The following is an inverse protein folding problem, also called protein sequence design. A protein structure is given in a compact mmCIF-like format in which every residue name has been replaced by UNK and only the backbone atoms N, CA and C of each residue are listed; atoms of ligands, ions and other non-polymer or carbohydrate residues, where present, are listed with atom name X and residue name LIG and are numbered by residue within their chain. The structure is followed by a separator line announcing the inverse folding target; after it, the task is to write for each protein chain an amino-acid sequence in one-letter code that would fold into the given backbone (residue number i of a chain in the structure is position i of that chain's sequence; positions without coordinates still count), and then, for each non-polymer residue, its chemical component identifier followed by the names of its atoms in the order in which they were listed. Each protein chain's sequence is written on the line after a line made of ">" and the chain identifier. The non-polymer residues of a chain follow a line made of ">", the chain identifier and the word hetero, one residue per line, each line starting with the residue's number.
data_IF_700035649684
#
_entry.id   IF_700035649684
#
_cell.length_a   1.000
_cell.length_b   1.000
_cell.length_c   1.000
_cell.angle_alpha   90.00
_cell.angle_beta   90.00
_cell.angle_gamma   90.00
#
_symmetry.space_group_name_H-M   'P 1'
#
loop_
_entity.id
_entity.type
_entity.pdbx_description
1 polymer ?
#
# COMPACT_ATOMS: atom_id res chain seq x y z
N UNK A 1 46.51 61.85 6.51
CA UNK A 1 45.01 62.16 5.91
C UNK A 1 45.12 61.58 4.71
N UNK A 2 43.88 60.21 4.24
CA UNK A 2 43.40 59.86 3.45
C UNK A 2 43.52 58.29 3.89
N UNK A 3 42.32 58.50 4.22
CA UNK A 3 41.76 56.75 4.64
C UNK A 3 40.83 56.31 2.92
N UNK A 4 41.59 55.56 2.43
CA UNK A 4 40.93 55.19 1.12
C UNK A 4 39.62 53.88 1.27
N UNK A 5 38.43 53.64 1.36
CA UNK A 5 37.34 53.07 1.43
C UNK A 5 37.35 51.96 0.23
N UNK A 6 37.81 50.95 0.33
CA UNK A 6 37.10 49.65 -0.82
C UNK A 6 35.63 49.08 0.05
N UNK A 7 35.19 49.10 -1.14
CA UNK A 7 33.53 49.04 -0.95
C UNK A 7 33.36 47.75 -0.94
N UNK A 8 33.08 46.77 -0.02
CA UNK A 8 32.43 45.24 -0.50
C UNK A 8 31.10 44.97 -1.12
N UNK A 9 31.79 44.14 -1.76
CA UNK A 9 30.86 42.79 -2.92
C UNK A 9 29.61 42.20 -2.36
N UNK A 10 28.83 41.75 -2.28
CA UNK A 10 28.04 41.08 -1.09
C UNK A 10 28.23 39.49 -2.12
N UNK A 11 28.53 38.46 -1.02
CA UNK A 11 29.13 37.07 -2.28
C UNK A 11 27.49 36.42 -2.26
N UNK A 12 27.63 35.85 -2.97
CA UNK A 12 26.67 34.66 -3.54
C UNK A 12 26.61 33.20 -2.77
N UNK A 13 25.46 33.59 -2.22
CA UNK A 13 24.99 32.58 -1.31
C UNK A 13 24.50 31.54 -2.14
N UNK A 14 25.50 30.65 -2.40
CA UNK A 14 24.97 29.27 -2.55
C UNK A 14 24.06 28.43 -1.94
N UNK A 15 22.94 28.33 -2.06
CA UNK A 15 21.78 27.24 -1.32
C UNK A 15 22.68 25.85 -1.86
N UNK A 16 23.54 25.73 -1.00
CA UNK A 16 23.54 24.33 -0.89
C UNK A 16 22.51 23.44 0.03
N UNK A 17 21.74 22.69 -1.55
CA UNK A 17 21.27 21.74 -0.96
C UNK A 17 21.36 20.73 -0.34
N UNK A 18 21.47 19.94 1.10
CA UNK A 18 22.29 18.99 1.60
C UNK A 18 22.26 17.78 0.64
N UNK A 19 23.09 17.53 -0.22
CA UNK A 19 22.92 16.01 -0.80
C UNK A 19 22.95 14.74 0.43
N UNK A 20 22.93 15.11 1.86
CA UNK A 20 23.00 14.09 2.54
C UNK A 20 21.20 13.83 3.27
N UNK A 21 20.35 14.63 2.23
CA UNK A 21 18.97 14.25 2.45
C UNK A 21 18.51 12.99 1.66
N UNK A 22 18.92 13.32 0.11
CA UNK A 22 18.83 12.81 -0.70
C UNK A 22 19.39 11.21 -0.47
N UNK A 23 20.53 11.02 -0.14
CA UNK A 23 21.38 10.12 -0.12
C UNK A 23 20.57 8.87 0.80
N UNK A 24 20.08 9.34 1.87
CA UNK A 24 19.38 8.77 2.94
C UNK A 24 18.12 8.44 2.62
N UNK A 25 17.39 8.93 1.63
CA UNK A 25 16.24 8.62 1.05
C UNK A 25 16.02 7.85 0.19
N UNK A 26 17.41 7.47 -0.80
CA UNK A 26 17.80 6.41 -1.78
C UNK A 26 18.08 5.27 -1.19
N UNK A 27 18.71 5.03 -0.12
CA UNK A 27 19.09 4.01 0.43
C UNK A 27 18.21 3.39 1.13
N UNK A 28 17.07 4.25 1.68
CA UNK A 28 16.11 2.86 1.76
C UNK A 28 15.23 2.85 1.61
N UNK A 29 14.54 3.01 0.07
CA UNK A 29 14.23 2.69 -1.29
C UNK A 29 14.33 1.10 -1.67
N UNK A 30 16.02 1.14 -1.65
CA UNK A 30 16.82 0.34 -2.23
C UNK A 30 16.32 -1.30 -1.04
N UNK A 31 16.50 -0.77 0.27
CA UNK A 31 16.06 -1.84 1.10
C UNK A 31 14.64 -2.58 0.91
N UNK A 32 13.84 -2.24 0.10
CA UNK A 32 12.68 -2.37 0.01
C UNK A 32 11.68 -2.80 -1.40
N UNK A 33 13.18 -2.46 -2.39
CA UNK A 33 12.67 -3.14 -3.74
C UNK A 33 14.06 -3.57 -4.64
N UNK A 34 13.61 -4.45 -5.64
CA UNK A 34 14.43 -5.89 -5.96
C UNK A 34 13.77 -5.72 -7.28
N UNK A 35 14.85 -5.96 -8.14
CA UNK A 35 14.41 -5.42 -9.57
C UNK A 35 15.60 -7.20 -10.13
N UNK A 36 16.02 -8.23 -9.06
CA UNK A 36 16.71 -9.17 -9.29
C UNK A 36 15.70 -10.58 -9.97
N UNK A 37 15.55 -10.95 -11.07
CA UNK A 37 15.24 -11.46 -11.50
C UNK A 37 14.94 -13.25 -11.24
N UNK A 38 16.16 -13.33 -10.56
CA UNK A 38 16.05 -14.95 -10.13
C UNK A 38 15.91 -15.20 -8.60
N UNK A 39 15.33 -16.27 -8.18
CA UNK A 39 15.36 -16.41 -6.99
C UNK A 39 16.69 -16.65 -5.97
N UNK A 40 17.68 -15.53 -4.98
CA UNK A 40 18.56 -15.41 -4.69
C UNK A 40 18.24 -15.99 -2.85
N UNK A 41 17.10 -16.08 -2.56
CA UNK A 41 16.72 -16.24 -1.45
C UNK A 41 17.33 -18.22 -0.91
N UNK A 42 17.98 -17.97 0.07
CA UNK A 42 18.36 -19.85 0.08
C UNK A 42 16.95 -21.13 0.28
N UNK A 43 16.37 -22.01 -0.18
CA UNK A 43 15.58 -22.30 0.08
C UNK A 43 16.04 -22.92 1.93
N UNK A 44 14.44 -23.19 2.09
CA UNK A 44 14.54 -23.04 3.66
C UNK A 44 13.17 -23.77 3.74
N UNK A 45 13.04 -25.02 5.21
CA UNK A 45 12.12 -25.84 5.75
C UNK A 45 10.75 -25.10 6.08
N UNK A 46 10.60 -23.96 5.54
CA UNK A 46 9.50 -22.59 6.38
C UNK A 46 8.54 -23.04 5.48
N UNK A 47 7.09 -23.39 5.27
CA UNK A 47 6.24 -23.92 4.29
C UNK A 47 5.21 -22.79 4.55
N UNK A 48 3.65 -23.08 3.37
CA UNK A 48 2.54 -22.64 3.74
C UNK A 48 1.88 -22.37 4.08
N UNK A 49 1.88 -23.48 5.56
CA UNK A 49 1.28 -23.27 6.77
C UNK A 49 2.20 -23.23 8.18
N UNK A 50 1.55 -22.48 8.91
CA UNK A 50 2.18 -22.37 10.17
C UNK A 50 1.13 -22.03 11.32
N UNK A 51 0.98 -23.01 12.13
CA UNK A 51 -0.31 -23.26 13.57
C UNK A 51 -1.82 -22.76 12.44
N UNK A 52 -2.39 -21.87 13.25
CA UNK A 52 -3.84 -21.59 11.84
C UNK A 52 -2.84 -20.47 11.03
N UNK A 53 -2.13 -19.82 10.83
CA UNK A 53 -1.53 -19.08 9.64
C UNK A 53 -1.75 -19.51 8.18
N UNK A 54 -1.41 -19.30 7.24
CA UNK A 54 -1.37 -19.53 6.19
C UNK A 54 -0.57 -18.11 4.92
N UNK A 55 0.32 -18.57 4.18
CA UNK A 55 1.00 -17.89 3.28
C UNK A 55 -0.47 -17.56 1.74
N UNK A 56 -1.24 -16.89 2.02
CA UNK A 56 -2.00 -16.69 0.89
C UNK A 56 -1.54 -15.06 0.10
N UNK A 57 -2.19 -15.44 -0.93
CA UNK A 57 -2.55 -13.77 -1.69
C UNK A 57 -3.88 -13.53 -1.23
N UNK A 58 -4.00 -11.75 -1.21
CA UNK A 58 -5.19 -11.44 -0.69
C UNK A 58 -6.27 -10.94 -2.03
N UNK A 59 -4.91 -10.16 -2.66
CA UNK A 59 -5.56 -9.63 -3.89
C UNK A 59 -4.10 -9.97 -4.85
N UNK A 60 -4.64 -9.34 -6.59
CA UNK A 60 -3.70 -8.90 -7.28
C UNK A 60 -4.39 -8.27 -8.29
N UNK A 61 -4.14 -7.08 -7.94
CA UNK A 61 -5.19 -5.93 -9.09
C UNK A 61 -4.03 -5.35 -10.14
N UNK A 62 -4.72 -5.63 -10.98
CA UNK A 62 -3.79 -4.89 -12.15
C UNK A 62 -4.26 -2.95 -12.53
N UNK A 63 -3.95 -2.34 -11.17
CA UNK A 63 -4.69 -1.45 -11.34
C UNK A 63 -3.91 0.09 -12.08
N UNK A 64 -2.61 -0.09 -13.34
CA UNK A 64 -2.08 0.53 -14.21
C UNK A 64 -1.58 -0.36 -15.25
N UNK A 65 -2.49 0.02 -17.02
CA UNK A 65 -1.71 -0.09 -17.72
C UNK A 65 -1.08 0.88 -18.62
N UNK A 66 0.39 1.25 -18.77
CA UNK A 66 0.93 1.50 -20.21
C UNK A 66 0.74 3.26 -19.61
N UNK A 67 0.70 3.45 -18.15
CA UNK A 67 0.79 4.56 -17.56
C UNK A 67 1.81 5.59 -17.43
N UNK A 68 1.87 6.67 -18.16
CA UNK A 68 3.33 7.52 -17.97
C UNK A 68 3.53 8.45 -16.31
N UNK A 69 2.43 7.92 -15.22
CA UNK A 69 2.34 8.53 -14.15
C UNK A 69 3.39 7.23 -13.42
N UNK A 70 2.87 6.27 -13.77
CA UNK A 70 4.00 5.03 -13.39
C UNK A 70 5.69 5.14 -13.67
N UNK A 71 5.98 5.75 -14.42
CA UNK A 71 7.87 5.91 -14.86
C UNK A 71 8.10 6.49 -14.18
N UNK A 72 7.23 7.71 -13.51
CA UNK A 72 7.79 8.43 -12.22
C UNK A 72 8.15 7.74 -11.11
N UNK A 73 7.27 6.76 -10.66
CA UNK A 73 7.45 6.66 -9.88
C UNK A 73 8.30 5.12 -9.61
N UNK A 74 8.14 4.40 -10.52
CA UNK A 74 9.25 3.00 -11.04
C UNK A 74 10.63 3.90 -10.60
N UNK A 75 11.21 4.94 -11.61
CA UNK A 75 12.59 5.85 -11.19
C UNK A 75 12.64 5.74 -10.21
N UNK A 76 11.54 6.58 -9.58
CA UNK A 76 11.85 6.73 -7.86
C UNK A 76 12.17 5.50 -7.18
N UNK A 77 11.45 4.19 -7.09
CA UNK A 77 11.35 2.96 -6.38
C UNK A 77 12.50 2.13 -6.66
N UNK A 78 12.27 2.20 -7.85
CA UNK A 78 13.14 0.62 -9.04
C UNK A 78 14.24 1.35 -9.51
N UNK A 79 14.67 2.55 -9.75
CA UNK A 79 15.44 2.80 -10.51
C UNK A 79 15.19 2.25 -11.99
N UNK A 80 13.92 2.03 -12.39
CA UNK A 80 13.89 1.53 -14.12
C UNK A 80 13.49 2.62 -14.71
N UNK A 81 12.64 2.51 -16.25
CA UNK A 81 12.24 3.58 -16.79
C UNK A 81 11.22 2.76 -17.79
N UNK A 82 11.30 2.12 -17.79
CA UNK A 82 10.67 1.01 -18.82
C UNK A 82 9.08 0.09 -18.73
N UNK A 83 9.03 0.24 -17.28
CA UNK A 83 7.69 -0.10 -17.16
C UNK A 83 6.59 0.44 -17.25
N UNK A 84 5.83 -0.74 -17.74
CA UNK A 84 4.17 0.34 -18.66
C UNK A 84 3.27 0.08 -17.57
N UNK A 85 3.65 -1.18 -16.68
CA UNK A 85 2.21 -1.48 -16.12
C UNK A 85 2.65 -1.77 -14.31
N UNK A 86 1.87 -1.26 -13.48
CA UNK A 86 1.68 -1.70 -11.80
C UNK A 86 0.28 -2.42 -11.47
N UNK A 87 0.99 -3.29 -10.94
CA UNK A 87 0.28 -4.25 -9.73
C UNK A 87 0.22 -4.25 -8.60
N UNK A 88 -0.49 -4.03 -7.83
CA UNK A 88 -0.40 -3.87 -6.32
C UNK A 88 -0.87 -5.49 -5.89
N UNK A 89 -0.08 -6.18 -5.06
CA UNK A 89 -0.42 -8.08 -4.57
C UNK A 89 -0.13 -7.49 -3.04
N UNK A 90 -1.27 -7.92 -3.13
CA UNK A 90 -1.89 -8.17 -1.20
C UNK A 90 -1.36 -9.60 -0.44
N UNK A 91 -0.49 -9.84 0.33
CA UNK A 91 -0.61 -11.10 1.11
C UNK A 91 -0.98 -10.80 2.74
N UNK A 92 -1.66 -12.14 2.78
CA UNK A 92 -2.04 -13.05 4.29
C UNK A 92 -1.20 -12.06 5.49
N UNK A 93 0.22 -12.05 5.36
CA UNK A 93 1.03 -11.56 6.54
C UNK A 93 2.23 -10.27 6.18
N UNK A 94 3.07 -9.66 6.81
CA UNK A 94 3.68 -8.65 6.37
C UNK A 94 5.11 -9.34 5.85
N UNK A 95 5.62 -8.93 4.99
CA UNK A 95 6.58 -9.52 4.00
C UNK A 95 8.15 -9.01 4.64
N UNK A 96 9.02 -10.04 4.38
CA UNK A 96 10.64 -9.58 5.02
C UNK A 96 10.95 -9.35 3.84
N UNK A 97 11.61 -7.42 3.64
CA UNK A 97 11.83 -6.95 2.71
C UNK A 97 13.48 -7.49 1.92
N UNK A 98 13.97 -8.53 3.44
CA UNK A 98 15.32 -8.89 2.59
C UNK A 98 15.33 -10.30 1.56
N UNK A 99 13.95 -10.99 1.71
CA UNK A 99 13.55 -11.87 0.55
C UNK A 99 12.45 -11.29 -0.89
N UNK A 100 12.37 -9.98 -0.84
CA UNK A 100 11.40 -9.79 -1.97
C UNK A 100 12.16 -9.83 -3.14
N UNK A 101 11.97 -10.56 -4.40
CA UNK A 101 12.98 -9.83 -5.73
C UNK A 101 11.68 -10.43 -7.01
N UNK A 102 12.44 -10.21 -8.04
CA UNK A 102 11.17 -9.83 -8.99
C UNK A 102 10.97 -11.01 -9.52
N UNK A 103 12.15 -11.84 -9.35
CA UNK A 103 12.24 -13.49 -9.84
C UNK A 103 11.28 -14.57 -8.79
N UNK A 104 10.55 -14.10 -7.92
CA UNK A 104 9.92 -14.54 -7.21
C UNK A 104 8.55 -14.70 -7.42
N UNK A 105 8.41 -13.20 -8.60
CA UNK A 105 6.47 -13.26 -9.02
C UNK A 105 6.50 -13.94 -10.34
N UNK A 106 5.63 -14.83 -11.01
CA UNK A 106 5.21 -15.18 -12.08
C UNK A 106 3.62 -14.37 -12.38
N UNK A 107 3.73 -13.68 -13.54
CA UNK A 107 2.30 -13.14 -13.86
C UNK A 107 2.04 -13.70 -15.67
N UNK A 108 0.88 -14.53 -15.50
CA UNK A 108 0.33 -15.23 -16.51
C UNK A 108 -0.40 -14.34 -17.05
N UNK A 109 -0.34 -13.99 -18.27
CA UNK A 109 -1.07 -13.44 -19.52
C UNK A 109 -2.36 -14.41 -19.84
N UNK A 110 -3.55 -14.15 -20.62
CA UNK A 110 -4.63 -14.60 -21.06
C UNK A 110 -4.55 -15.38 -22.40
N UNK A 111 -2.96 -15.24 -23.07
CA UNK A 111 -2.33 -15.91 -24.07
C UNK A 111 -1.94 -17.38 -23.71
N UNK A 112 -1.47 -17.63 -22.19
CA UNK A 112 -0.57 -18.68 -21.66
C UNK A 112 0.87 -17.67 -21.50
N UNK A 113 1.10 -16.71 -22.14
CA UNK A 113 2.52 -16.15 -22.08
C UNK A 113 2.85 -15.84 -21.04
N UNK A 114 4.18 -15.32 -20.30
CA UNK A 114 4.47 -15.08 -19.48
C UNK A 114 4.98 -13.26 -19.40
N UNK A 115 4.12 -12.47 -18.40
CA UNK A 115 4.68 -11.05 -18.52
C UNK A 115 5.98 -10.62 -17.29
N UNK A 116 7.02 -9.57 -18.40
CA UNK A 116 7.77 -9.42 -17.93
C UNK A 116 8.22 -8.34 -16.36
N UNK A 117 7.87 -9.37 -15.46
CA UNK A 117 8.04 -8.46 -14.00
C UNK A 117 9.39 -8.06 -13.63
N UNK A 118 9.35 -6.84 -13.95
CA UNK A 118 10.70 -5.88 -13.85
C UNK A 118 11.29 -5.48 -12.58
N UNK A 119 10.08 -5.12 -11.41
CA UNK A 119 10.60 -4.87 -10.45
C UNK A 119 9.70 -5.38 -9.07
N UNK A 120 9.97 -5.28 -8.26
CA UNK A 120 8.76 -5.41 -7.36
C UNK A 120 9.42 -4.69 -5.86
N UNK A 121 9.10 -3.45 -5.30
CA UNK A 121 8.99 -2.66 -4.51
C UNK A 121 7.79 -2.77 -3.24
N UNK A 122 7.91 -2.94 -1.96
CA UNK A 122 7.18 -2.35 -0.82
C UNK A 122 6.47 -0.79 -0.80
N UNK A 123 7.18 0.17 -1.46
CA UNK A 123 6.81 1.16 -1.26
C UNK A 123 5.43 1.90 -2.30
N UNK A 124 4.96 2.42 -1.98
CA UNK A 124 4.63 3.15 -0.46
C UNK A 124 3.86 2.17 0.64
N UNK A 125 3.67 1.62 0.72
CA UNK A 125 3.29 1.08 1.95
C UNK A 125 4.54 0.57 3.18
N UNK A 126 5.59 1.63 3.84
CA UNK A 126 6.35 1.17 4.42
C UNK A 126 6.37 1.52 5.72
N UNK A 127 4.69 1.83 5.96
CA UNK A 127 4.70 1.90 7.97
C UNK A 127 4.76 0.31 8.04
N UNK A 128 4.92 0.19 9.65
CA UNK A 128 5.21 -0.75 9.93
C UNK A 128 3.19 -1.59 10.15
N UNK A 129 3.23 -3.09 9.65
CA UNK A 129 1.73 -3.13 9.48
C UNK A 129 1.46 -3.15 7.88
N UNK A 130 2.07 -2.41 7.05
CA UNK A 130 1.90 -1.86 5.72
C UNK A 130 2.46 -2.86 4.74
N UNK A 131 3.69 -3.79 4.97
CA UNK A 131 4.54 -4.59 4.46
C UNK A 131 3.77 -5.93 3.81
N UNK A 132 2.51 -5.39 3.95
CA UNK A 132 1.45 -6.75 3.12
C UNK A 132 1.08 -6.46 1.48
N UNK A 133 1.48 -5.46 1.25
CA UNK A 133 1.24 -4.69 -0.20
C UNK A 133 2.50 -4.85 -0.76
N UNK A 134 3.02 -5.66 -1.92
CA UNK A 134 4.42 -5.64 -2.77
C UNK A 134 3.60 -5.27 -4.16
N UNK A 135 3.77 -3.65 -4.33
CA UNK A 135 3.97 -3.40 -6.15
C UNK A 135 4.65 -3.93 -6.82
N UNK A 136 4.23 -5.02 -7.93
CA UNK A 136 5.18 -5.25 -9.34
C UNK A 136 4.79 -4.25 -10.08
N UNK A 137 6.23 -4.27 -10.71
CA UNK A 137 6.15 -3.31 -12.01
C UNK A 137 6.92 -4.33 -12.84
N UNK A 138 6.21 -3.90 -14.21
CA UNK A 138 6.85 -4.62 -15.44
C UNK A 138 6.13 -4.12 -16.58
N UNK A 139 6.05 -5.10 -18.02
CA UNK A 139 4.58 -5.46 -18.70
C UNK A 139 3.85 -6.91 -18.70
N UNK A 140 2.80 -6.40 -18.53
CA UNK A 140 1.55 -7.46 -18.25
C UNK A 140 0.75 -7.58 -19.31
N UNK A 141 1.12 -7.15 -20.42
CA UNK A 141 0.31 -7.36 -21.08
C UNK A 141 -0.88 -6.17 -21.62
N UNK A 142 -1.43 -6.16 -22.32
CA UNK A 142 -2.64 -5.07 -22.78
C UNK A 142 -3.78 -5.58 -22.29
N UNK A 143 -4.77 -4.64 -21.44
CA UNK A 143 -5.81 -4.80 -20.15
C UNK A 143 -7.10 -5.14 -21.19
N UNK A 144 -6.86 -5.10 -22.67
CA UNK A 144 -7.71 -5.56 -23.43
C UNK A 144 -7.83 -7.19 -24.23
N UNK A 145 -6.46 -7.22 -25.09
CA UNK A 145 -6.41 -8.30 -25.87
C UNK A 145 -5.85 -9.46 -25.19
N UNK A 146 -4.42 -9.07 -24.01
CA UNK A 146 -3.86 -9.95 -23.91
C UNK A 146 -3.81 -9.70 -22.36
N UNK A 147 -4.94 -9.53 -21.34
CA UNK A 147 -5.03 -9.08 -19.76
C UNK A 147 -3.91 -10.45 -19.46
N UNK A 148 -3.45 -9.71 -17.72
CA UNK A 148 -2.67 -10.55 -17.11
C UNK A 148 -4.13 -11.02 -15.93
N UNK A 149 -3.94 -12.80 -16.07
CA UNK A 149 -4.87 -13.77 -15.70
C UNK A 149 -4.34 -14.59 -14.08
N UNK A 150 -3.01 -14.13 -13.69
CA UNK A 150 -2.90 -15.43 -12.36
C UNK A 150 -1.71 -14.54 -12.11
N UNK A 151 -1.23 -14.47 -10.95
CA UNK A 151 -0.30 -14.19 -9.86
C UNK A 151 0.31 -15.66 -9.53
N UNK A 152 2.01 -15.67 -9.36
CA UNK A 152 1.87 -16.75 -8.49
C UNK A 152 3.48 -16.23 -8.25
N UNK A 153 3.40 -17.15 -6.55
CA UNK A 153 4.90 -16.69 -6.03
C UNK A 153 5.51 -18.33 -6.35
N UNK A 154 6.79 -17.88 -6.81
CA UNK A 154 7.81 -18.91 -7.41
C UNK A 154 8.81 -19.03 -6.91
N UNK A 155 9.16 -17.93 -6.57
CA UNK A 155 10.88 -18.31 -5.21
C UNK A 155 10.08 -18.07 -4.05
N UNK A 156 11.70 -18.11 -3.32
CA UNK A 156 11.40 -18.31 -1.68
C UNK A 156 10.99 -16.84 -0.92
N UNK A 157 9.71 -16.53 -1.06
CA UNK A 157 9.42 -14.95 -0.31
C UNK A 157 9.13 -15.31 0.44
N UNK A 158 9.57 -15.04 1.91
CA UNK A 158 8.76 -15.03 3.42
C UNK A 158 7.97 -13.90 3.46
N UNK A 159 7.28 -14.29 5.24
CA UNK A 159 6.71 -13.54 6.21
C UNK A 159 7.69 -12.99 6.64
N UNK A 160 7.85 -11.53 7.26
CA UNK A 160 8.55 -11.47 8.67
C UNK A 160 8.67 -11.65 9.33
N UNK A 161 7.65 -12.38 10.17
CA UNK A 161 8.08 -13.27 11.14
C UNK A 161 8.92 -14.78 10.95
N UNK A 162 9.43 -15.03 9.50
CA UNK A 162 10.06 -15.96 9.87
C UNK A 162 8.95 -17.33 9.58
N UNK A 163 7.92 -17.39 9.52
CA UNK A 163 7.56 -18.38 9.91
C UNK A 163 6.84 -19.68 8.67
N UNK A 164 6.81 -18.35 7.56
CA UNK A 164 6.03 -18.56 6.05
C UNK A 164 6.92 -18.93 5.28
N UNK A 165 6.57 -19.53 4.16
CA UNK A 165 7.43 -18.83 2.94
C UNK A 165 5.72 -18.79 1.78
N UNK A 166 5.91 -18.06 1.05
CA UNK A 166 4.43 -17.46 0.09
C UNK A 166 4.77 -18.61 -1.05
N UNK A 167 5.82 -19.12 -1.77
CA UNK A 167 6.62 -20.23 -2.37
C UNK A 167 4.96 -21.37 -2.85
N UNK A 168 4.56 -21.26 -4.26
CA UNK A 168 3.58 -21.53 -4.48
C UNK A 168 1.87 -21.15 -4.51
N UNK A 169 2.03 -19.88 -3.59
CA UNK A 169 0.52 -19.07 -3.18
C UNK A 169 0.25 -18.65 -4.82
N UNK A 170 -1.12 -18.26 -5.05
CA UNK A 170 -1.35 -18.38 -6.73
C UNK A 170 -2.47 -17.39 -6.37
N UNK A 171 -3.42 -16.27 -6.91
CA UNK A 171 -4.29 -15.92 -7.16
C UNK A 171 -4.80 -15.18 -8.76
N UNK A 172 -6.05 -15.62 -8.93
CA UNK A 172 -6.34 -14.37 -10.16
C UNK A 172 -6.10 -13.04 -10.28
N UNK A 173 -6.27 -12.61 -11.03
CA UNK A 173 -5.84 -11.13 -11.60
C UNK A 173 -6.98 -10.58 -11.49
N UNK A 174 -7.60 -9.09 -10.26
CA UNK A 174 -8.20 -8.91 -10.74
C UNK A 174 -8.75 -7.51 -12.28
N UNK A 175 -9.44 -7.51 -13.11
CA UNK A 175 -9.18 -6.91 -14.06
C UNK A 175 -8.55 -5.45 -13.79
N UNK A 176 -7.84 -4.58 -14.86
CA UNK A 176 -8.09 -3.01 -14.90
C UNK A 176 -9.25 -1.98 -14.35
N UNK A 177 -10.62 -2.36 -15.30
CA UNK A 177 -11.97 -1.83 -15.15
C UNK A 177 -12.37 -2.13 -13.68
N UNK A 178 -12.17 -3.19 -12.84
CA UNK A 178 -13.07 -3.60 -12.37
C UNK A 178 -13.04 -2.02 -10.90
N UNK A 179 -11.95 -1.61 -10.77
CA UNK A 179 -12.03 0.04 -9.89
C UNK A 179 -11.36 -1.09 -8.42
N UNK A 180 -11.14 -0.05 -7.59
CA UNK A 180 -10.50 -0.56 -6.67
C UNK A 180 -11.59 -1.14 -5.33
N UNK A 181 -11.43 -2.14 -4.86
CA UNK A 181 -11.89 -2.55 -3.67
C UNK A 181 -11.23 -3.30 -1.83
N UNK A 182 -12.02 -3.21 -1.12
CA UNK A 182 -11.43 -3.33 0.23
C UNK A 182 -10.90 -5.25 0.16
N UNK A 183 -9.97 -5.11 0.65
CA UNK A 183 -9.61 -6.82 0.61
C UNK A 183 -8.94 -7.23 1.71
N UNK A 184 -8.67 -6.16 3.21
CA UNK A 184 -8.32 -6.81 4.08
C UNK A 184 -8.81 -5.88 5.17
N UNK A 185 -9.09 -5.93 6.59
CA UNK A 185 -9.27 -4.81 7.63
C UNK A 185 -8.68 -5.96 8.70
N UNK A 186 -7.66 -5.13 9.91
CA UNK A 186 -7.41 -5.99 10.97
C UNK A 186 -7.45 -4.51 11.82
N UNK A 187 -7.73 -5.16 13.22
CA UNK A 187 -6.89 -4.32 14.52
C UNK A 187 -5.44 -3.72 14.33
N UNK A 188 -4.92 -2.61 14.63
CA UNK A 188 -3.80 -2.52 14.85
C UNK A 188 -3.34 -2.22 16.62
N UNK A 189 -2.40 -3.08 17.10
CA UNK A 189 -2.25 -3.25 18.53
C UNK A 189 -1.79 -2.25 18.81
N UNK A 190 -2.33 -1.59 20.37
CA UNK A 190 -1.84 0.02 20.82
C UNK A 190 -0.81 -0.04 21.02
N UNK A 191 0.20 -0.92 21.17
CA UNK A 191 1.84 -0.31 21.02
C UNK A 191 2.32 0.16 19.77
N UNK A 192 1.86 -0.45 18.65
CA UNK A 192 2.08 0.08 17.25
C UNK A 192 1.63 1.22 16.72
N UNK A 193 0.40 1.87 17.86
CA UNK A 193 0.04 3.28 16.93
C UNK A 193 0.73 4.06 16.75
N UNK A 194 0.46 5.24 16.04
CA UNK A 194 0.98 6.31 15.81
C UNK A 194 -0.28 7.27 15.82
N UNK A 195 0.24 8.38 16.34
CA UNK A 195 -1.40 9.63 16.66
C UNK A 195 -0.42 10.56 16.71
N UNK A 196 -1.55 11.57 15.83
CA UNK A 196 -1.46 12.78 15.59
C UNK A 196 -2.80 13.89 17.11
N UNK A 197 -1.74 14.61 17.31
CA UNK A 197 -2.47 15.52 18.57
C UNK A 197 -4.01 15.98 18.78
N UNK A 198 -4.11 16.05 17.06
CA UNK A 198 -5.25 16.70 16.47
C UNK A 198 -5.73 16.09 15.18
N UNK A 199 -7.17 16.54 14.90
CA UNK A 199 -7.68 16.23 13.37
C UNK A 199 -6.75 17.56 12.73
N UNK A 200 -6.94 17.21 11.94
CA UNK A 200 -5.96 18.41 10.15
C UNK A 200 -7.29 18.76 9.08
N UNK A 201 -7.41 19.88 9.29
CA UNK A 201 -8.25 20.87 8.38
C UNK A 201 -7.95 20.31 7.28
N UNK A 202 -6.88 19.73 6.99
CA UNK A 202 -6.94 19.62 5.36
C UNK A 202 -6.66 17.46 5.64
N UNK A 203 -8.01 17.05 5.47
CA UNK A 203 -7.84 15.70 5.54
C UNK A 203 -6.51 14.69 4.43
N UNK A 204 -6.11 15.42 3.36
CA UNK A 204 -5.22 15.18 2.48
C UNK A 204 -4.18 15.00 3.27
N UNK A 205 -3.84 15.56 4.54
CA UNK A 205 -2.66 15.65 5.16
C UNK A 205 -2.67 14.75 6.84
N UNK A 206 -3.94 14.29 7.06
CA UNK A 206 -3.97 13.37 7.78
C UNK A 206 -3.12 12.22 7.94
N UNK A 207 -1.66 12.57 8.87
CA UNK A 207 -0.94 11.29 8.87
C UNK A 207 -1.54 10.23 9.70
N UNK A 208 -1.71 10.67 10.73
CA UNK A 208 -2.52 9.32 11.89
C UNK A 208 -3.77 9.84 13.03
N UNK A 209 -4.08 8.86 13.03
CA UNK A 209 -5.23 9.21 13.84
C UNK A 209 -5.07 10.11 15.30
N UNK A 210 -5.99 11.28 15.18
CA UNK A 210 -5.82 11.71 16.29
C UNK A 210 -6.09 10.98 17.51
N UNK A 211 -5.68 11.39 18.89
CA UNK A 211 -5.15 10.95 20.01
C UNK A 211 -6.69 11.20 20.46
N UNK A 212 -7.11 12.23 20.84
CA UNK A 212 -8.20 12.46 21.60
C UNK A 212 -9.82 11.87 21.39
N UNK A 213 -9.84 11.24 22.16
CA UNK A 213 -11.24 10.16 22.24
C UNK A 213 -10.78 9.12 21.62
N UNK A 214 -9.69 8.56 20.88
CA UNK A 214 -9.16 7.42 20.71
C UNK A 214 -9.39 5.87 21.49
N UNK A 215 -10.26 4.74 20.88
CA UNK A 215 -9.97 4.16 21.78
C UNK A 215 -9.92 2.58 20.99
N UNK A 216 -9.47 2.74 19.52
CA UNK A 216 -9.05 1.76 18.29
C UNK A 216 -8.81 1.96 17.19
N UNK A 217 -7.66 1.76 16.48
CA UNK A 217 -7.42 1.54 15.13
C UNK A 217 -8.08 0.69 14.43
N UNK A 218 -8.40 0.39 13.49
CA UNK A 218 -8.47 -0.42 12.55
C UNK A 218 -7.97 -0.03 10.90
N UNK A 219 -7.14 -0.76 10.77
CA UNK A 219 -6.48 -0.34 9.23
C UNK A 219 -7.05 -1.35 8.26
N UNK A 220 -7.34 -0.62 7.75
CA UNK A 220 -8.28 -1.36 6.03
C UNK A 220 -7.02 -1.17 4.83
N UNK A 221 -7.29 -1.83 4.28
CA UNK A 221 -6.12 -2.44 2.68
C UNK A 221 -7.18 -2.47 1.90
N UNK A 222 -6.70 -1.67 0.54
CA UNK A 222 -7.73 -1.40 -0.71
C UNK A 222 -6.89 -1.92 -1.54
N UNK A 223 -7.31 -3.11 -2.49
CA UNK A 223 -6.54 -3.75 -3.41
C UNK A 223 -5.32 -3.05 -4.31
N UNK A 224 -5.99 -1.68 -4.48
CA UNK A 224 -4.94 -0.72 -5.14
C UNK A 224 -4.88 0.30 -4.36
N UNK A 225 -4.39 1.43 -4.76
CA UNK A 225 -3.75 2.79 -4.44
C UNK A 225 -5.43 3.54 -4.43
N UNK A 226 -5.74 4.32 -3.45
CA UNK A 226 -6.86 5.11 -3.81
C UNK A 226 -7.24 6.63 -3.60
N UNK A 227 -8.04 6.97 -4.19
CA UNK A 227 -7.94 8.23 -3.86
C UNK A 227 -9.33 9.19 -3.77
N UNK A 228 -9.73 10.29 -3.38
CA UNK A 228 -11.28 10.38 -3.17
C UNK A 228 -12.04 10.97 -4.41
N UNK A 229 -12.94 10.70 -5.33
CA UNK A 229 -13.60 11.76 -6.02
C UNK A 229 -14.13 13.42 -5.62
N UNK A 230 -13.25 14.69 -6.00
CA UNK A 230 -14.02 15.32 -5.07
C UNK A 230 -15.08 16.19 -5.65
N UNK A 231 -15.77 15.78 -6.53
CA UNK A 231 -17.50 15.83 -6.77
C UNK A 231 -18.38 14.99 -6.30
N UNK A 232 -17.90 14.16 -5.25
CA UNK A 232 -18.70 13.03 -4.38
C UNK A 232 -18.15 13.13 -3.11
N UNK A 233 -17.14 13.90 -3.03
CA UNK A 233 -16.81 14.10 -1.47
C UNK A 233 -16.72 15.51 -0.72
N UNK A 234 -16.95 16.16 -1.95
CA UNK A 234 -16.76 17.65 -1.38
C UNK A 234 -17.70 18.27 -0.03
N UNK A 235 -18.65 17.35 0.31
CA UNK A 235 -19.61 17.77 1.84
C UNK A 235 -19.65 16.87 2.64
N UNK A 236 -18.73 15.66 2.54
CA UNK A 236 -18.86 14.71 3.19
C UNK A 236 -17.70 13.73 3.42
N UNK A 237 -17.19 13.74 4.52
CA UNK A 237 -16.19 13.32 5.55
C UNK A 237 -16.14 11.96 5.07
N UNK A 238 -14.39 11.36 4.24
CA UNK A 238 -14.21 10.19 4.31
C UNK A 238 -14.46 9.37 5.07
N UNK A 239 -14.41 10.01 6.75
CA UNK A 239 -14.69 8.84 7.50
C UNK A 239 -16.40 8.60 7.84
N UNK A 240 -17.30 9.44 7.30
CA UNK A 240 -18.43 8.89 7.74
C UNK A 240 -18.91 8.14 6.21
N UNK A 241 -18.06 7.64 5.18
CA UNK A 241 -18.59 6.95 4.37
C UNK A 241 -17.67 5.28 4.50
N UNK A 242 -17.47 5.32 5.54
CA UNK A 242 -17.06 3.78 6.42
C UNK A 242 -17.78 3.78 7.43
N UNK A 243 -18.07 2.25 7.39
CA UNK A 243 -19.00 1.73 8.46
C UNK A 243 -18.40 0.45 9.17
N UNK A 244 -18.02 0.51 10.02
CA UNK A 244 -17.42 -0.79 11.14
C UNK A 244 -18.15 -1.33 11.85
N UNK A 245 -18.60 -2.62 11.77
CA UNK A 245 -19.71 -3.49 12.32
C UNK A 245 -18.47 -3.83 13.52
N UNK A 246 -19.00 -3.89 14.91
CA UNK A 246 -18.47 -4.11 16.34
C UNK A 246 -19.29 -5.06 16.95
N UNK A 247 -18.62 -5.91 17.58
CA UNK A 247 -19.75 -6.63 18.67
C UNK A 247 -19.31 -6.00 20.13
N UNK A 248 -20.24 -6.19 20.67
CA UNK A 248 -19.75 -5.63 22.00
C UNK A 248 -19.93 -6.71 23.04
N UNK A 249 -19.57 -6.34 24.38
CA UNK A 249 -19.71 -7.24 25.12
C UNK A 249 -20.66 -8.33 25.65
N UNK A 250 -21.93 -7.59 25.55
CA UNK A 250 -23.47 -7.87 25.59
C UNK A 250 -23.33 -8.72 24.23
N UNK A 251 -23.37 -9.33 23.37
CA UNK A 251 -23.46 -9.49 22.34
C UNK A 251 -24.29 -8.91 21.34
N UNK A 252 -24.51 -7.98 21.53
CA UNK A 252 -24.87 -6.96 20.74
C UNK A 252 -23.65 -6.37 19.58
N UNK A 253 -24.58 -6.03 18.25
CA UNK A 253 -24.07 -5.78 17.39
C UNK A 253 -23.82 -3.69 17.49
N UNK A 254 -22.92 -3.09 16.87
CA UNK A 254 -23.17 -1.91 16.29
C UNK A 254 -22.44 -1.53 15.12
N UNK A 255 -23.28 -0.95 14.53
CA UNK A 255 -22.60 -0.09 13.64
C UNK A 255 -21.98 1.32 13.53
N UNK A 256 -20.74 1.90 13.36
CA UNK A 256 -20.74 3.01 13.54
C UNK A 256 -19.81 3.48 12.41
N UNK A 257 -19.70 4.82 12.51
CA UNK A 257 -18.46 5.69 11.27
C UNK A 257 -17.34 5.80 12.36
N UNK A 258 -16.04 5.73 11.72
CA UNK A 258 -14.97 6.59 12.09
C UNK A 258 -15.05 8.06 12.44
N UNK A 259 -14.44 8.48 13.47
CA UNK A 259 -14.50 9.87 13.69
C UNK A 259 -13.62 10.87 13.20
N UNK A 260 -12.59 9.71 12.62
CA UNK A 260 -11.83 10.07 11.96
C UNK A 260 -10.72 8.98 10.79
N UNK A 261 -9.94 9.70 9.60
CA UNK A 261 -9.49 8.39 8.99
C UNK A 261 -8.03 9.15 9.16
N UNK A 262 -7.00 8.45 9.30
CA UNK A 262 -5.38 8.57 9.34
C UNK A 262 -4.98 7.73 7.74
N UNK A 263 -3.65 7.82 8.47
CA UNK A 263 -2.97 7.44 6.79
C UNK A 263 -3.18 7.71 5.49
N UNK A 264 -3.59 8.80 4.95
CA UNK A 264 -4.08 9.35 4.03
C UNK A 264 -2.96 10.49 3.40
N UNK A 265 -1.12 10.39 3.47
CA UNK A 265 -0.73 11.99 3.67
C UNK A 265 0.68 10.91 2.54
N UNK A 266 0.92 9.51 2.47
CA UNK A 266 1.58 8.46 2.11
C UNK A 266 1.15 8.42 0.46
N UNK A 267 -0.11 8.21 0.40
CA UNK A 267 -0.42 7.97 -0.75
C UNK A 267 -0.45 6.13 -1.04
N UNK A 268 -0.44 5.36 -0.21
CA UNK A 268 -0.51 3.94 -0.23
C UNK A 268 -2.06 3.54 -0.82
N UNK A 269 -2.15 2.14 -0.06
CA UNK A 269 -3.44 1.72 -0.17
C UNK A 269 -4.05 1.27 1.27
N UNK A 270 -3.26 1.91 2.31
CA UNK A 270 -4.18 1.75 3.63
C UNK A 270 -4.69 2.86 4.22
N UNK A 271 -5.75 2.79 5.00
CA UNK A 271 -6.19 3.99 5.52
C UNK A 271 -6.64 3.00 7.21
N UNK A 272 -6.62 4.01 7.74
CA UNK A 272 -6.79 3.97 9.42
C UNK A 272 -7.58 4.58 10.02
N UNK A 273 -8.86 3.33 10.49
CA UNK A 273 -10.19 3.91 10.88
C UNK A 273 -10.20 4.02 12.53
N UNK A 274 -10.20 5.75 12.85
CA UNK A 274 -9.82 5.92 13.83
C UNK A 274 -11.48 6.30 15.06
N UNK A 275 -11.55 4.70 16.01
CA UNK A 275 -12.90 5.07 16.60
C UNK A 275 -12.67 5.31 17.73
N UNK A 276 -14.38 5.75 18.75
CA UNK A 276 -14.38 6.05 19.94
C UNK A 276 -15.01 5.32 21.06
N UNK A 277 -15.35 4.07 20.36
CA UNK A 277 -15.99 3.04 21.01
C UNK A 277 -15.36 1.83 21.18
N UNK A 278 -15.15 1.10 22.33
CA UNK A 278 -14.57 0.03 21.99
C UNK A 278 -15.38 -1.13 21.79
N UNK A 279 -14.81 -2.02 20.82
CA UNK A 279 -15.61 -3.31 20.96
C UNK A 279 -14.60 -4.30 19.74
N UNK A 280 -15.36 -6.09 20.09
CA UNK A 280 -14.55 -6.51 18.64
C UNK A 280 -14.93 -6.75 17.60
N UNK A 281 -14.11 -5.86 16.18
CA UNK A 281 -14.59 -5.94 15.24
C UNK A 281 -14.95 -6.79 14.34
N UNK A 282 -15.63 -6.68 13.39
CA UNK A 282 -16.13 -7.79 12.65
C UNK A 282 -16.41 -7.82 11.19
N UNK A 283 -16.66 -6.47 11.08
CA UNK A 283 -16.53 -6.42 9.23
C UNK A 283 -16.15 -4.46 9.21
N UNK A 284 -15.68 -4.46 8.20
CA UNK A 284 -15.71 -3.01 7.29
C UNK A 284 -16.44 -2.95 6.19
N UNK A 285 -17.30 -1.87 5.80
CA UNK A 285 -17.75 -1.45 4.43
C UNK A 285 -17.59 -0.38 4.42
N UNK A 286 -17.80 0.27 3.06
CA UNK A 286 -17.21 1.01 2.20
C UNK A 286 -18.66 1.33 1.17
N UNK A 287 -19.01 2.25 0.64
CA UNK A 287 -20.30 2.69 -0.22
C UNK A 287 -19.68 2.78 -1.36
N UNK A 288 -20.03 2.38 -3.08
CA UNK A 288 -19.33 2.61 -4.59
C UNK A 288 -19.67 4.03 -4.63
N UNK A 289 -18.40 4.61 -5.58
CA UNK A 289 -18.43 5.39 -6.53
C UNK A 289 -17.91 6.73 -5.60
N UNK A 290 -16.75 6.78 -4.61
CA UNK A 290 -16.48 7.70 -3.91
C UNK A 290 -14.65 7.73 -3.59
N UNK A 291 -13.86 6.68 -4.13
CA UNK A 291 -12.69 6.33 -4.50
C UNK A 291 -12.56 6.19 -5.81
N UNK A 292 -11.60 6.27 -6.15
CA UNK A 292 -10.84 6.01 -7.43
C UNK A 292 -9.78 5.07 -7.45
N UNK A 293 -9.46 4.70 -8.18
CA UNK A 293 -7.61 4.00 -8.15
C UNK A 293 -7.28 4.78 -8.76
N UNK A 294 -5.42 4.73 -9.31
CA UNK A 294 -4.50 5.45 -10.61
C UNK A 294 -5.19 5.70 -11.70
N UNK A 295 -5.58 4.50 -12.34
CA UNK A 295 -6.55 4.66 -13.47
C UNK A 295 -7.80 5.48 -13.84
N UNK A 296 -8.56 5.67 -12.56
CA UNK A 296 -9.55 6.56 -12.66
C UNK A 296 -10.67 6.05 -12.42
N UNK A 297 -10.65 4.49 -12.27
CA UNK A 297 -11.98 3.51 -11.82
C UNK A 297 -12.76 3.84 -11.29
N UNK A 298 -13.58 4.07 -10.54
CA UNK A 298 -14.15 4.16 -9.57
C UNK A 298 -14.40 2.93 -8.51
N UNK A 299 -14.13 2.62 -7.04
CA UNK A 299 -14.86 1.49 -6.40
C UNK A 299 -16.78 1.15 -6.72
N UNK A 300 -16.88 0.18 -6.37
CA UNK A 300 -18.40 -0.16 -5.96
C UNK A 300 -18.39 -0.82 -4.59
N UNK A 301 -19.79 -0.96 -4.38
CA UNK A 301 -20.21 -1.20 -3.01
C UNK A 301 -18.99 -2.28 -2.39
N UNK A 302 -18.26 -2.18 -1.19
CA UNK A 302 -17.83 -3.10 -1.06
C UNK A 302 -16.87 -3.23 0.74
N UNK A 303 -16.81 -4.35 1.34
CA UNK A 303 -16.77 -4.83 2.46
C UNK A 303 -15.81 -6.08 2.67
N UNK A 304 -15.14 -5.85 3.94
CA UNK A 304 -13.93 -6.55 4.21
C UNK A 304 -14.51 -7.48 5.89
N UNK A 305 -14.39 -8.63 6.06
CA UNK A 305 -14.35 -8.94 7.67
C UNK A 305 -13.14 -8.75 7.87
N UNK A 306 -13.34 -8.75 9.50
CA UNK A 306 -11.81 -8.11 10.11
C UNK A 306 -11.29 -9.44 10.50
N UNK A 307 -9.56 -9.81 9.89
CA UNK A 307 -8.81 -10.75 10.51
C UNK A 307 -8.90 -10.12 12.10
N UNK A 308 -8.32 -12.30 12.15
CA UNK A 308 -8.34 -12.15 14.03
C UNK A 308 -6.78 -12.18 13.93
#
# INVERSE_FOLDING_TARGET
>A
MVSTKLYASPAIAMAFLSLTTVACAQSQLSDVSSGVKTDQTPDSDLSREHEDRRAELLSAFFGLDDDRRLKRAARRSCNISDASDGMPVIFSEELDPTTIEAGDIRVELSSGDLGDVTCVTLAPALEPGEHRTLLTLGDFGDAVENPPVRVEIVGNLHDKAGHLNFRGASIAVTPLDAGPSLVLAHPVPQGAWKTDNKTQANWRKQANCPEDGLKQIIRTVWDGGVRPIPEQTQDTSLADLYSVTLSQADGTQLSISPFSVGNLADRDNNHELCLDVEGHPISVAFPGGYLVDPNDDANDDTAAEVAR
#
